data_IF_236275498062
#
_entry.id   IF_236275498062
#
_cell.length_a   1.000
_cell.length_b   1.000
_cell.length_c   1.000
_cell.angle_alpha   90.00
_cell.angle_beta   90.00
_cell.angle_gamma   90.00
#
_symmetry.space_group_name_H-M   'P 1'
#
loop_
_entity.id
_entity.type
_entity.pdbx_description
1 polymer ?
#
# COMPACT_ATOMS: atom_id res chain seq x y z
N UNK A 1 29.79 7.84 -7.64
CA UNK A 1 28.60 7.00 -7.03
C UNK A 1 28.18 6.84 -5.60
N UNK A 2 29.56 5.77 -5.10
CA UNK A 2 29.24 5.26 -4.09
C UNK A 2 29.77 5.80 -3.01
N UNK A 3 30.89 6.95 -3.18
CA UNK A 3 32.04 8.19 -2.34
C UNK A 3 30.39 8.89 -1.78
N UNK A 4 29.69 9.00 -2.90
CA UNK A 4 28.81 10.35 -2.89
C UNK A 4 27.62 9.80 -1.86
N UNK A 5 27.18 8.85 -2.03
CA UNK A 5 25.84 7.94 -1.34
C UNK A 5 26.34 8.43 0.28
N UNK A 6 27.90 7.72 0.55
CA UNK A 6 28.37 7.57 1.83
C UNK A 6 28.25 9.13 2.33
N UNK A 7 28.66 10.14 1.97
CA UNK A 7 28.66 11.03 2.36
C UNK A 7 27.11 11.98 2.78
N UNK A 8 26.15 11.80 1.44
CA UNK A 8 24.90 11.85 1.95
C UNK A 8 24.85 10.89 2.40
N UNK A 9 24.49 10.07 3.23
CA UNK A 9 24.22 9.23 4.45
C UNK A 9 24.70 9.65 5.18
N UNK A 10 25.91 10.04 5.68
CA UNK A 10 26.58 10.50 6.53
C UNK A 10 25.96 11.95 7.00
N UNK A 11 25.67 12.96 6.42
CA UNK A 11 25.12 13.95 6.18
C UNK A 11 23.25 13.68 6.91
N UNK A 12 22.82 13.13 6.57
CA UNK A 12 21.09 12.95 6.85
C UNK A 12 21.17 12.03 7.99
N UNK A 13 21.96 10.87 8.64
CA UNK A 13 22.01 9.90 9.84
C UNK A 13 22.93 10.71 10.81
N UNK A 14 24.03 11.62 10.75
CA UNK A 14 24.68 12.19 12.07
C UNK A 14 24.53 13.60 11.99
N UNK A 15 23.27 14.20 12.45
CA UNK A 15 23.19 15.61 12.03
C UNK A 15 24.16 16.41 12.64
N UNK A 16 23.70 15.96 14.09
CA UNK A 16 24.86 16.71 15.03
C UNK A 16 26.60 16.59 14.74
N UNK A 17 27.21 15.43 14.15
CA UNK A 17 28.51 15.36 13.78
C UNK A 17 28.36 15.73 12.38
N UNK A 18 27.78 15.92 11.65
CA UNK A 18 27.93 16.55 10.50
C UNK A 18 28.12 18.36 10.28
N UNK A 19 26.91 18.52 11.28
CA UNK A 19 27.02 20.21 11.49
C UNK A 19 28.60 20.49 12.46
N UNK A 20 29.23 19.79 12.96
CA UNK A 20 30.91 20.34 13.69
C UNK A 20 31.51 20.01 12.38
N UNK A 21 31.36 19.39 11.67
CA UNK A 21 32.44 18.69 10.68
C UNK A 21 32.66 19.99 9.48
N UNK A 22 30.74 20.40 8.96
CA UNK A 22 31.17 21.67 8.65
C UNK A 22 31.21 22.69 9.33
N UNK A 23 31.02 22.75 9.89
CA UNK A 23 31.62 24.34 10.92
C UNK A 23 32.88 24.48 10.94
N UNK A 24 33.72 22.61 11.19
CA UNK A 24 34.60 23.16 11.35
C UNK A 24 35.82 23.14 9.73
N UNK A 25 34.91 23.06 8.95
CA UNK A 25 35.22 23.60 7.73
C UNK A 25 35.49 24.61 7.25
N UNK A 26 34.00 25.38 7.41
CA UNK A 26 34.18 26.70 7.43
C UNK A 26 35.50 27.46 8.40
N UNK A 27 35.98 27.34 9.40
CA UNK A 27 36.87 27.92 10.62
C UNK A 27 37.97 27.59 9.70
N UNK A 28 38.27 26.26 9.22
CA UNK A 28 39.50 25.98 8.41
C UNK A 28 40.01 26.85 7.28
N UNK A 29 38.66 26.84 6.45
CA UNK A 29 38.81 27.70 5.07
C UNK A 29 39.36 28.97 5.19
N UNK A 30 38.41 29.69 6.33
CA UNK A 30 38.30 30.92 7.06
C UNK A 30 40.35 31.15 7.25
N UNK A 31 40.60 30.26 8.37
CA UNK A 31 42.08 30.55 8.11
C UNK A 31 43.17 30.38 6.83
N UNK A 32 42.87 29.41 6.13
CA UNK A 32 43.04 29.35 4.87
C UNK A 32 43.52 30.61 3.53
N UNK A 33 42.26 30.96 3.91
CA UNK A 33 41.93 31.76 2.34
C UNK A 33 41.85 33.06 3.05
N UNK A 34 41.79 33.59 4.91
CA UNK A 34 41.63 34.66 5.33
C UNK A 34 40.77 35.97 4.98
N UNK A 35 39.49 34.98 4.71
CA UNK A 35 38.13 35.77 4.20
C UNK A 35 36.54 35.06 5.27
N UNK A 36 36.37 35.90 6.23
CA UNK A 36 35.43 35.56 7.08
C UNK A 36 34.20 35.31 6.50
N UNK A 37 33.61 35.43 5.21
CA UNK A 37 32.73 34.70 4.71
C UNK A 37 32.51 33.30 3.97
N UNK A 38 33.99 32.71 4.78
CA UNK A 38 33.77 31.43 4.60
C UNK A 38 33.39 30.66 6.08
N UNK A 39 33.58 31.51 7.10
CA UNK A 39 33.14 31.18 8.59
C UNK A 39 31.77 31.20 8.45
N UNK A 40 30.99 32.32 7.58
CA UNK A 40 29.71 32.65 7.66
C UNK A 40 28.91 31.47 6.66
N UNK A 41 29.13 31.32 5.19
CA UNK A 41 28.57 30.06 4.85
C UNK A 41 29.02 29.00 5.37
N UNK A 42 30.02 28.29 6.23
CA UNK A 42 30.23 27.10 7.25
C UNK A 42 29.20 27.27 7.94
N UNK A 43 28.85 28.07 8.69
CA UNK A 43 27.98 28.12 9.63
C UNK A 43 26.45 28.02 9.62
N UNK A 44 26.07 28.70 7.97
CA UNK A 44 24.73 28.88 7.84
C UNK A 44 24.73 27.03 6.94
N UNK A 45 25.48 26.72 5.97
CA UNK A 45 25.85 25.45 5.86
C UNK A 45 25.59 24.56 6.84
N UNK A 46 26.14 24.61 8.29
CA UNK A 46 25.94 23.38 8.79
C UNK A 46 24.14 23.32 9.66
N UNK A 47 23.79 24.88 10.01
CA UNK A 47 22.36 24.95 9.88
C UNK A 47 21.20 24.58 8.59
N UNK A 48 21.86 24.72 7.53
CA UNK A 48 21.15 24.15 6.33
C UNK A 48 21.32 22.72 6.57
N UNK A 49 22.23 21.61 6.75
CA UNK A 49 22.34 20.43 6.43
C UNK A 49 21.32 19.62 7.35
N UNK A 50 20.90 20.40 8.76
CA UNK A 50 20.45 20.22 9.99
C UNK A 50 18.58 19.37 8.90
N UNK A 51 18.03 20.52 8.20
CA UNK A 51 17.10 20.41 7.82
C UNK A 51 16.89 19.89 6.47
N UNK A 52 18.10 20.12 5.78
CA UNK A 52 17.84 19.79 4.29
C UNK A 52 18.64 18.50 3.92
N UNK A 53 19.65 17.68 4.76
CA UNK A 53 20.31 16.40 4.16
C UNK A 53 19.29 15.38 3.79
N UNK A 54 18.42 15.29 4.39
CA UNK A 54 17.87 14.26 4.28
C UNK A 54 16.36 14.16 2.63
N UNK A 55 16.30 15.52 2.17
CA UNK A 55 15.69 15.96 1.11
C UNK A 55 16.88 15.73 0.28
N UNK A 56 18.14 16.49 0.33
CA UNK A 56 19.01 16.41 -0.68
C UNK A 56 19.79 14.80 -0.99
N UNK A 57 19.52 14.23 0.25
CA UNK A 57 19.71 12.30 0.19
C UNK A 57 18.54 11.45 -0.84
N UNK A 58 17.63 12.15 -0.45
CA UNK A 58 16.52 11.55 -1.38
C UNK A 58 16.09 11.82 -3.01
N UNK A 59 16.39 13.44 -2.73
CA UNK A 59 16.50 13.41 -4.22
C UNK A 59 17.89 12.55 -5.03
N UNK A 60 18.65 13.03 -4.49
CA UNK A 60 20.32 11.85 -5.26
C UNK A 60 19.90 10.47 -5.36
N UNK A 61 19.26 9.74 -4.24
CA UNK A 61 18.97 8.45 -4.10
C UNK A 61 17.73 8.39 -5.07
N UNK A 62 16.87 8.87 -5.56
CA UNK A 62 16.14 8.75 -6.14
C UNK A 62 16.10 9.25 -8.26
N UNK A 63 16.99 10.04 -8.23
CA UNK A 63 17.57 10.33 -9.39
C UNK A 63 19.00 9.34 -9.95
N UNK A 64 19.10 8.49 -9.28
CA UNK A 64 20.38 8.14 -9.76
C UNK A 64 20.57 6.21 -9.55
N UNK A 65 19.58 6.32 -8.06
CA UNK A 65 19.31 4.95 -7.15
C UNK A 65 19.01 3.85 -8.40
N UNK A 66 18.99 2.28 -8.17
CA UNK A 66 18.33 1.46 -9.07
C UNK A 66 17.24 1.11 -8.21
N UNK A 67 16.09 0.71 -8.27
CA UNK A 67 15.12 -0.20 -7.39
C UNK A 67 15.48 -1.10 -7.21
N UNK A 68 14.77 -1.45 -5.44
CA UNK A 68 14.38 -2.33 -4.87
C UNK A 68 13.26 -2.73 -4.17
N UNK A 69 13.14 -3.53 -3.03
CA UNK A 69 12.22 -3.52 -2.36
C UNK A 69 12.20 -3.78 -1.47
N UNK A 70 11.63 -3.23 0.20
CA UNK A 70 12.46 -3.33 1.43
C UNK A 70 11.14 -3.60 2.56
N UNK A 71 11.28 -4.02 3.69
CA UNK A 71 10.28 -4.29 4.37
C UNK A 71 10.66 -4.30 5.71
N UNK A 72 10.20 -3.45 6.57
CA UNK A 72 10.47 -2.99 8.12
C UNK A 72 10.53 -4.22 9.11
N UNK A 73 11.19 -4.76 9.86
CA UNK A 73 11.37 -6.12 10.12
C UNK A 73 11.63 -5.48 11.64
N UNK A 74 11.70 -4.45 12.28
CA UNK A 74 11.84 -3.75 13.49
C UNK A 74 11.43 -2.34 13.94
N UNK A 75 10.48 -1.81 14.54
CA UNK A 75 10.21 -0.56 15.21
C UNK A 75 10.54 -0.44 16.25
N UNK A 76 11.30 0.45 17.08
CA UNK A 76 11.35 1.02 18.27
C UNK A 76 11.04 2.68 18.58
N UNK A 77 10.43 2.36 19.75
CA UNK A 77 10.33 3.81 20.01
C UNK A 77 11.82 4.37 20.82
N UNK A 78 11.53 6.14 20.63
CA UNK A 78 13.23 6.58 20.70
C UNK A 78 12.77 6.77 22.36
N UNK A 79 11.45 7.27 22.84
CA UNK A 79 10.77 8.08 23.98
C UNK A 79 11.60 9.44 23.71
N UNK A 80 11.14 9.85 22.33
CA UNK A 80 11.30 11.26 21.99
C UNK A 80 9.97 11.29 21.29
N UNK A 81 9.29 12.74 20.79
CA UNK A 81 8.46 13.31 19.86
C UNK A 81 9.22 14.12 19.14
N UNK A 82 8.31 14.42 17.87
CA UNK A 82 8.73 15.48 16.68
C UNK A 82 7.12 15.63 16.60
N UNK A 83 6.32 17.08 16.97
CA UNK A 83 5.51 18.08 16.92
C UNK A 83 4.72 17.25 17.27
N UNK A 84 4.49 16.39 18.88
CA UNK A 84 3.67 15.52 19.52
C UNK A 84 3.45 14.16 18.87
N UNK A 85 4.32 13.53 18.19
CA UNK A 85 4.34 12.28 17.27
C UNK A 85 5.65 11.36 17.54
N UNK A 86 5.60 10.37 18.07
CA UNK A 86 6.76 9.50 18.41
C UNK A 86 7.51 9.26 17.27
N UNK A 87 8.90 9.26 17.25
CA UNK A 87 10.24 9.21 16.91
C UNK A 87 10.67 7.68 17.30
N UNK A 88 10.72 6.58 15.99
CA UNK A 88 10.89 6.07 15.86
C UNK A 88 12.18 5.66 15.80
N UNK A 89 13.06 4.16 15.67
CA UNK A 89 14.00 3.91 14.71
C UNK A 89 13.64 2.37 14.22
N UNK A 90 13.73 2.09 12.94
CA UNK A 90 13.63 1.31 11.81
C UNK A 90 14.98 0.47 11.69
N UNK A 91 14.39 -0.92 12.02
CA UNK A 91 15.62 -2.11 11.15
C UNK A 91 14.72 -2.62 10.09
N UNK A 92 15.86 -2.88 8.89
CA UNK A 92 15.22 -2.63 7.31
C UNK A 92 15.84 -3.80 6.60
N UNK A 93 15.29 -4.72 6.32
CA UNK A 93 15.56 -6.15 5.56
C UNK A 93 15.32 -5.52 3.81
N UNK A 94 16.36 -5.05 3.23
CA UNK A 94 16.73 -4.86 2.18
C UNK A 94 16.64 -6.10 1.08
N UNK A 95 16.37 -5.95 -0.50
CA UNK A 95 16.60 -6.98 -0.97
C UNK A 95 16.78 -6.38 -2.37
N UNK A 96 17.89 -6.35 -2.73
CA UNK A 96 18.62 -5.63 -3.94
C UNK A 96 18.30 -6.26 -5.14
N UNK A 97 18.28 -5.64 -6.18
CA UNK A 97 18.03 -6.12 -7.38
C UNK A 97 18.90 -7.07 -7.91
N UNK A 98 20.11 -7.84 -7.77
CA UNK A 98 20.69 -8.61 -7.64
C UNK A 98 20.43 -10.11 -6.60
N UNK A 99 18.96 -9.83 -5.96
CA UNK A 99 18.61 -10.56 -4.97
C UNK A 99 19.10 -10.81 -3.41
N UNK A 100 20.41 -9.79 -2.83
CA UNK A 100 20.75 -10.28 -2.11
C UNK A 100 20.44 -9.19 -0.83
N UNK A 101 20.55 -9.88 0.13
CA UNK A 101 19.70 -9.31 1.31
C UNK A 101 20.75 -8.57 2.39
N UNK A 102 20.10 -7.45 2.45
CA UNK A 102 21.25 -6.67 3.38
C UNK A 102 19.92 -5.59 4.48
N UNK A 103 21.11 -5.74 5.68
CA UNK A 103 19.51 -5.33 6.66
C UNK A 103 20.49 -3.86 6.72
N UNK A 104 19.55 -2.97 7.12
CA UNK A 104 19.69 -1.80 7.34
C UNK A 104 18.96 -1.03 8.16
N UNK A 105 19.04 -0.23 8.80
CA UNK A 105 18.02 0.92 9.32
C UNK A 105 17.96 2.55 9.35
N UNK A 106 16.92 3.44 9.81
CA UNK A 106 17.06 4.73 10.08
C UNK A 106 15.95 5.27 10.70
N UNK A 107 15.72 6.17 11.08
CA UNK A 107 15.34 7.15 12.10
C UNK A 107 14.25 7.83 11.67
N UNK A 108 12.94 8.08 12.28
CA UNK A 108 11.79 9.10 11.39
C UNK A 108 12.50 10.29 11.04
N UNK A 109 13.09 11.05 11.90
CA UNK A 109 14.16 12.09 11.61
C UNK A 109 15.40 12.26 9.98
N UNK A 110 15.95 10.75 10.16
CA UNK A 110 16.73 10.67 9.09
C UNK A 110 16.33 9.94 7.96
N UNK A 111 15.09 9.47 7.84
CA UNK A 111 14.52 8.55 6.86
C UNK A 111 14.34 9.73 5.61
N UNK A 112 14.76 9.24 4.29
CA UNK A 112 14.87 9.92 3.44
C UNK A 112 13.74 8.99 2.53
N UNK A 113 12.99 10.14 2.07
CA UNK A 113 10.88 9.47 1.29
C UNK A 113 10.95 10.41 0.10
N UNK A 114 10.81 9.65 -0.55
CA UNK A 114 10.28 10.54 -2.07
C UNK A 114 8.76 9.81 -2.32
N UNK A 115 7.84 10.87 -3.16
CA UNK A 115 8.13 12.39 -3.04
C UNK A 115 8.74 13.33 -2.06
N UNK A 116 9.49 14.03 -1.95
CA UNK A 116 9.45 15.78 -1.09
C UNK A 116 8.19 16.24 -0.59
N UNK A 117 8.45 15.80 0.87
CA UNK A 117 6.66 16.55 1.04
C UNK A 117 6.66 16.47 2.87
N UNK A 118 5.81 17.47 3.19
CA UNK A 118 6.44 17.88 4.77
C UNK A 118 5.43 16.55 5.37
N UNK A 119 5.53 15.56 5.00
CA UNK A 119 4.91 14.48 5.35
C UNK A 119 5.90 13.55 5.60
N UNK A 120 5.60 12.75 6.74
CA UNK A 120 6.30 11.10 6.87
C UNK A 120 5.71 10.10 7.17
N UNK A 121 5.85 9.58 5.30
CA UNK A 121 4.81 8.12 5.07
C UNK A 121 6.01 7.07 5.16
N UNK A 122 5.99 6.85 6.29
CA UNK A 122 6.58 5.38 6.63
C UNK A 122 5.73 4.29 6.38
N UNK A 123 5.86 2.89 5.82
CA UNK A 123 5.28 1.95 5.85
C UNK A 123 5.15 1.27 6.82
N UNK A 124 3.93 0.66 7.37
CA UNK A 124 3.84 -0.42 8.65
C UNK A 124 4.65 -1.68 8.74
N UNK A 125 5.09 -2.31 9.58
CA UNK A 125 6.25 -3.29 10.43
C UNK A 125 5.82 -4.11 9.19
N UNK A 126 6.57 -4.94 8.69
CA UNK A 126 6.02 -6.54 8.18
C UNK A 126 5.21 -5.94 6.72
N UNK A 127 5.40 -4.55 6.14
CA UNK A 127 5.07 -4.63 5.20
C UNK A 127 6.24 -4.04 3.98
N UNK A 128 5.89 -4.80 2.62
CA UNK A 128 7.07 -4.65 1.42
C UNK A 128 6.38 -3.45 1.17
N UNK A 129 7.73 -2.24 0.62
CA UNK A 129 7.81 -1.14 -0.01
C UNK A 129 9.09 -0.91 -0.95
N UNK A 130 8.78 -0.25 -1.69
CA UNK A 130 9.84 0.34 -3.14
C UNK A 130 10.37 1.35 -2.15
N UNK A 131 11.71 0.88 -2.56
CA UNK A 131 12.82 1.89 -2.58
C UNK A 131 14.23 1.87 -3.79
N UNK A 132 14.76 3.13 -3.29
CA UNK A 132 16.11 2.97 -4.22
C UNK A 132 17.20 3.38 -3.53
N UNK A 133 18.47 2.42 -4.17
CA UNK A 133 19.85 2.93 -3.50
C UNK A 133 20.88 2.85 -4.74
N UNK A 134 21.89 3.01 -3.71
CA UNK A 134 23.62 2.90 -4.74
C UNK A 134 23.91 1.36 -4.55
N UNK A 135 24.60 0.98 -5.85
CA UNK A 135 25.21 -0.76 -5.59
C UNK A 135 26.17 -0.48 -4.98
N UNK A 136 26.81 -1.37 -4.41
CA UNK A 136 27.69 -0.70 -2.85
C UNK A 136 27.93 0.26 -2.42
N UNK A 137 26.63 0.83 -1.76
CA UNK A 137 26.38 1.54 -0.31
C UNK A 137 24.88 1.84 -0.05
N UNK A 138 24.55 -0.11 -0.27
CA UNK A 138 22.83 -0.82 0.07
C UNK A 138 22.32 0.09 1.31
N UNK A 139 23.12 0.47 2.15
CA UNK A 139 22.43 1.27 4.01
C UNK A 139 22.17 2.45 3.43
N UNK A 140 22.07 3.21 2.31
CA UNK A 140 21.90 4.53 2.01
C UNK A 140 20.54 4.25 0.84
N UNK A 141 19.11 4.13 1.62
CA UNK A 141 17.92 3.66 0.46
C UNK A 141 17.13 5.34 0.43
N UNK A 142 16.33 4.93 -0.09
CA UNK A 142 14.94 6.31 -0.68
C UNK A 142 14.00 5.79 -0.86
N UNK A 143 12.70 5.73 0.14
CA UNK A 143 11.62 5.49 0.41
C UNK A 143 10.71 5.88 -0.79
N UNK A 144 10.49 4.89 -1.46
CA UNK A 144 9.37 5.55 -2.68
C UNK A 144 8.18 4.96 -2.05
N UNK A 145 7.59 6.11 -1.46
CA UNK A 145 6.53 6.07 -0.85
C UNK A 145 5.24 6.08 -1.77
N UNK A 146 4.91 6.65 -2.45
CA UNK A 146 3.91 6.72 -3.38
C UNK A 146 3.82 5.31 -4.30
N UNK A 147 4.89 4.56 -4.78
CA UNK A 147 5.21 3.30 -5.42
C UNK A 147 4.98 2.06 -4.73
N UNK A 148 4.44 2.22 -3.54
CA UNK A 148 4.53 1.35 -2.19
C UNK A 148 3.13 0.79 -2.15
N UNK A 149 2.43 -0.43 -1.85
CA UNK A 149 1.30 -0.49 -2.20
C UNK A 149 0.26 0.31 -0.66
N UNK A 150 1.14 0.74 0.19
CA UNK A 150 0.42 1.19 1.64
C UNK A 150 0.64 2.60 0.84
N UNK A 151 1.38 3.52 -0.45
CA UNK A 151 1.39 5.02 -0.65
C UNK A 151 0.12 4.49 -1.86
N UNK A 152 -0.11 3.57 -2.68
CA UNK A 152 -1.21 3.24 -3.54
C UNK A 152 -2.16 3.32 -2.92
N UNK A 153 -2.71 2.91 -1.68
CA UNK A 153 -3.84 2.61 -1.07
C UNK A 153 -4.28 4.29 -0.25
N UNK A 154 -3.50 4.71 0.31
CA UNK A 154 -3.44 5.71 0.83
C UNK A 154 -3.94 7.12 -0.73
N UNK A 155 -3.39 7.01 -1.78
CA UNK A 155 -3.35 8.06 -2.74
C UNK A 155 -4.81 7.56 -3.42
N UNK A 156 -5.13 6.39 -3.13
CA UNK A 156 -6.51 6.14 -3.85
C UNK A 156 -7.67 6.66 -2.67
N UNK A 157 -7.23 6.49 -1.78
CA UNK A 157 -8.44 7.12 -0.29
C UNK A 157 -8.51 8.57 -0.66
N UNK A 158 -7.71 9.19 -0.82
CA UNK A 158 -7.37 10.73 -0.78
C UNK A 158 -8.15 10.78 -2.26
N UNK A 159 -7.64 10.43 -3.21
CA UNK A 159 -8.50 10.67 -4.57
C UNK A 159 -10.56 10.16 -4.24
N UNK A 160 -10.41 9.71 -3.58
CA UNK A 160 -12.34 9.06 -3.51
C UNK A 160 -12.61 10.28 -2.28
N UNK A 161 -11.68 10.99 -1.50
CA UNK A 161 -12.58 11.96 -1.16
C UNK A 161 -13.13 13.32 -2.01
N UNK A 162 -12.01 13.62 -2.80
CA UNK A 162 -12.86 14.53 -3.79
C UNK A 162 -13.80 14.05 -4.51
N UNK A 163 -14.09 12.65 -5.03
CA UNK A 163 -15.54 12.13 -5.51
C UNK A 163 -16.24 12.35 -5.05
N UNK A 164 -16.23 11.98 -3.34
CA UNK A 164 -16.84 11.69 -2.72
C UNK A 164 -17.61 13.13 -1.71
N UNK A 165 -16.99 14.65 -1.87
CA UNK A 165 -17.24 15.51 -2.03
C UNK A 165 -18.44 16.14 -2.80
N UNK A 166 -17.80 15.80 -4.18
CA UNK A 166 -18.60 16.09 -5.38
C UNK A 166 -19.91 15.56 -5.17
N UNK A 167 -19.92 14.12 -5.11
CA UNK A 167 -21.13 13.50 -4.87
C UNK A 167 -22.05 13.74 -4.06
N UNK A 168 -21.50 14.16 -2.93
CA UNK A 168 -22.72 14.79 -1.37
C UNK A 168 -23.27 16.14 -2.02
N UNK A 169 -22.55 17.27 -2.91
CA UNK A 169 -23.17 18.07 -3.24
C UNK A 169 -24.11 17.93 -4.83
N UNK A 170 -23.88 17.08 -5.12
CA UNK A 170 -24.68 16.43 -6.47
C UNK A 170 -25.71 16.10 -5.54
N UNK A 171 -26.01 15.07 -4.55
CA UNK A 171 -27.08 14.63 -4.19
C UNK A 171 -27.79 15.86 -3.14
N UNK A 172 -27.04 16.32 -2.83
CA UNK A 172 -27.64 17.77 -2.43
C UNK A 172 -28.29 19.07 -3.14
N UNK A 173 -28.43 18.81 -4.55
CA UNK A 173 -29.08 19.36 -5.54
C UNK A 173 -28.68 18.71 -6.93
N UNK A 174 -29.49 18.07 -7.02
CA UNK A 174 -29.42 17.27 -8.78
C UNK A 174 -29.67 18.28 -9.61
N UNK A 175 -30.44 18.82 -9.50
CA UNK A 175 -30.98 19.47 -10.63
C UNK A 175 -29.84 20.71 -10.96
N UNK A 176 -28.81 21.08 -10.03
CA UNK A 176 -28.19 22.16 -10.31
C UNK A 176 -26.50 21.64 -11.37
N UNK A 177 -26.63 22.01 -12.36
CA UNK A 177 -25.59 21.83 -13.68
C UNK A 177 -23.95 21.64 -13.40
N UNK A 178 -23.86 22.42 -12.10
CA UNK A 178 -22.48 23.10 -11.83
C UNK A 178 -22.30 22.08 -10.78
N UNK A 179 -23.10 21.56 -10.18
CA UNK A 179 -22.48 19.83 -9.25
C UNK A 179 -22.50 18.66 -10.32
N UNK A 180 -23.38 19.02 -11.07
CA UNK A 180 -23.55 17.59 -11.78
C UNK A 180 -21.81 17.65 -12.74
N UNK A 181 -21.59 18.69 -13.35
CA UNK A 181 -19.94 18.90 -13.83
C UNK A 181 -18.86 18.57 -12.84
N UNK A 182 -19.22 19.32 -11.58
CA UNK A 182 -18.36 18.88 -11.14
C UNK A 182 -17.98 17.46 -10.94
N UNK A 183 -19.43 16.92 -10.39
CA UNK A 183 -19.06 15.56 -9.87
C UNK A 183 -18.51 14.76 -11.58
N UNK A 184 -18.64 14.49 -12.19
CA UNK A 184 -18.61 14.45 -13.30
C UNK A 184 -16.90 14.51 -13.70
N UNK A 185 -16.05 15.90 -13.57
CA UNK A 185 -14.83 16.18 -13.97
C UNK A 185 -14.15 15.46 -12.32
N UNK A 186 -14.49 15.41 -11.36
CA UNK A 186 -13.92 14.31 -10.50
C UNK A 186 -13.74 12.86 -10.42
N UNK A 187 -15.22 12.41 -11.14
CA UNK A 187 -14.51 10.94 -11.78
C UNK A 187 -14.21 10.75 -12.45
N UNK A 188 -13.85 11.54 -14.00
CA UNK A 188 -12.42 11.30 -14.61
C UNK A 188 -11.43 11.37 -14.38
N UNK A 189 -10.80 12.70 -13.37
CA UNK A 189 -9.52 12.90 -12.75
C UNK A 189 -9.69 12.03 -12.18
N UNK A 190 -10.26 10.98 -11.31
CA UNK A 190 -9.90 9.81 -10.56
C UNK A 190 -9.52 8.75 -11.39
N UNK A 191 -10.51 8.71 -12.48
CA UNK A 191 -9.79 7.73 -13.34
C UNK A 191 -9.15 7.88 -14.08
N UNK A 192 -8.62 8.71 -14.76
CA UNK A 192 -7.62 8.78 -15.57
C UNK A 192 -6.41 8.48 -14.53
N UNK A 193 -6.21 8.84 -13.49
CA UNK A 193 -5.15 8.85 -12.81
C UNK A 193 -4.33 6.82 -12.66
N UNK A 194 -3.21 7.15 -13.31
CA UNK A 194 -2.43 5.65 -13.23
C UNK A 194 -2.95 4.89 -11.47
N UNK A 195 -2.29 5.94 -10.57
CA UNK A 195 -1.89 5.02 -8.98
C UNK A 195 -3.86 4.49 -8.65
N UNK A 196 -4.51 4.78 -9.19
CA UNK A 196 -6.01 4.18 -8.57
C UNK A 196 -6.20 2.91 -9.09
N UNK A 197 -5.89 2.53 -10.20
CA UNK A 197 -5.75 1.37 -10.86
C UNK A 197 -5.58 -0.13 -10.39
N UNK A 198 -4.95 0.20 -9.21
CA UNK A 198 -5.21 -1.28 -8.26
C UNK A 198 -6.32 -1.39 -7.67
N UNK A 199 -7.33 -0.12 -7.13
CA UNK A 199 -8.59 -0.34 -6.58
C UNK A 199 -9.26 -0.41 -7.84
N UNK A 200 -9.19 -1.98 -8.44
CA UNK A 200 -10.45 -2.57 -9.22
C UNK A 200 -11.29 -2.35 -9.12
N UNK A 201 -12.00 -2.61 -7.78
CA UNK A 201 -13.29 -2.15 -7.86
C UNK A 201 -14.21 -0.85 -7.72
N UNK A 202 -13.09 0.16 -7.18
CA UNK A 202 -13.53 1.29 -7.08
C UNK A 202 -13.88 1.64 -8.07
N UNK A 203 -12.65 1.67 -8.96
CA UNK A 203 -12.45 1.74 -10.55
C UNK A 203 -13.73 1.58 -11.02
N UNK A 204 -13.98 0.31 -11.53
CA UNK A 204 -15.21 -0.15 -11.78
C UNK A 204 -16.59 0.52 -12.08
N UNK A 205 -16.71 0.46 -10.13
CA UNK A 205 -17.79 1.63 -9.81
C UNK A 205 -18.08 2.61 -10.35
N UNK A 206 -16.96 3.45 -10.20
CA UNK A 206 -16.79 5.07 -10.55
C UNK A 206 -17.21 5.05 -12.27
N UNK A 207 -16.56 4.33 -13.22
CA UNK A 207 -16.87 3.55 -14.49
C UNK A 207 -18.39 3.59 -14.97
N UNK A 208 -18.95 2.85 -14.24
CA UNK A 208 -20.29 2.54 -13.98
C UNK A 208 -21.52 3.77 -14.17
N UNK A 209 -21.03 4.63 -12.76
CA UNK A 209 -21.36 6.05 -12.38
C UNK A 209 -21.05 7.05 -13.36
N UNK A 210 -20.40 6.95 -13.95
CA UNK A 210 -20.25 7.73 -14.79
C UNK A 210 -20.63 7.73 -16.04
N UNK A 211 -20.61 6.62 -16.95
CA UNK A 211 -21.42 5.59 -17.39
C UNK A 211 -23.01 6.32 -17.40
N UNK A 212 -23.63 6.33 -16.34
CA UNK A 212 -25.00 6.36 -15.73
C UNK A 212 -25.24 7.81 -15.78
N UNK A 213 -24.37 8.76 -15.34
CA UNK A 213 -24.20 10.28 -15.68
C UNK A 213 -23.90 10.71 -16.77
N UNK A 214 -23.46 10.70 -17.68
CA UNK A 214 -23.35 10.83 -19.45
C UNK A 214 -25.11 10.43 -19.64
N UNK A 215 -24.91 9.29 -19.45
CA UNK A 215 -26.18 8.77 -20.13
C UNK A 215 -27.62 9.76 -19.17
N UNK A 216 -27.43 10.66 -18.64
CA UNK A 216 -28.41 11.14 -17.85
C UNK A 216 -29.17 10.37 -17.15
N UNK A 217 -29.01 9.54 -16.44
CA UNK A 217 -30.11 8.63 -15.32
C UNK A 217 -29.02 8.73 -13.98
N UNK A 218 -30.19 8.36 -13.27
CA UNK A 218 -29.55 8.15 -11.82
C UNK A 218 -28.49 7.57 -11.57
N UNK A 219 -27.43 7.97 -11.24
CA UNK A 219 -26.27 7.06 -10.86
C UNK A 219 -26.66 5.75 -9.42
N UNK A 220 -27.24 6.61 -8.87
CA UNK A 220 -27.63 5.62 -7.40
C UNK A 220 -27.92 4.32 -7.77
N UNK A 221 -29.37 4.31 -8.76
CA UNK A 221 -30.17 3.00 -9.06
C UNK A 221 -30.16 2.67 -9.45
N UNK A 222 -28.27 2.84 -10.80
CA UNK A 222 -27.57 2.06 -11.20
C UNK A 222 -26.53 1.47 -10.93
N UNK A 223 -26.02 1.64 -9.96
CA UNK A 223 -25.27 0.49 -8.68
C UNK A 223 -26.30 -0.49 -8.05
N UNK A 224 -27.33 -0.47 -7.84
CA UNK A 224 -28.02 -1.15 -6.62
C UNK A 224 -28.11 -2.45 -7.74
N UNK A 225 -28.93 -2.06 -9.24
CA UNK A 225 -28.68 -3.29 -9.84
C UNK A 225 -28.19 -4.03 -10.46
N UNK A 226 -26.69 -3.54 -10.64
CA UNK A 226 -24.96 -3.59 -11.43
C UNK A 226 -24.72 -4.83 -10.09
N UNK A 227 -24.56 -3.92 -8.26
CA UNK A 227 -23.80 -5.09 -8.20
C UNK A 227 -24.56 -5.77 -7.57
N UNK A 228 -26.15 -5.93 -7.05
CA UNK A 228 -26.14 -7.10 -6.55
C UNK A 228 -26.88 -8.27 -7.73
N UNK A 229 -26.61 -7.88 -9.15
CA UNK A 229 -26.62 -8.94 -9.82
C UNK A 229 -25.36 -9.61 -9.75
N UNK A 230 -24.09 -8.86 -9.70
CA UNK A 230 -23.03 -9.83 -10.14
C UNK A 230 -22.49 -10.46 -8.62
N UNK A 231 -22.73 -9.74 -7.13
CA UNK A 231 -22.61 -10.25 -6.26
C UNK A 231 -23.67 -11.65 -5.98
N UNK A 232 -25.11 -11.36 -6.45
CA UNK A 232 -25.53 -12.96 -6.84
C UNK A 232 -25.33 -13.81 -7.65
N UNK A 233 -24.56 -13.20 -8.92
CA UNK A 233 -23.64 -14.58 -9.51
C UNK A 233 -22.63 -15.42 -9.05
N UNK A 234 -21.48 -14.36 -8.23
CA UNK A 234 -20.31 -15.16 -8.03
C UNK A 234 -20.75 -15.60 -6.62
N UNK A 235 -22.06 -15.10 -6.05
CA UNK A 235 -22.78 -16.19 -4.45
C UNK A 235 -23.12 -17.21 -5.33
N UNK A 236 -23.87 -17.59 -5.96
CA UNK A 236 -24.52 -18.81 -6.49
C UNK A 236 -22.99 -20.00 -7.34
N UNK A 237 -22.24 -18.88 -7.90
CA UNK A 237 -20.94 -19.97 -8.49
C UNK A 237 -20.36 -20.37 -7.71
N UNK A 238 -20.12 -20.07 -6.39
CA UNK A 238 -19.09 -20.05 -5.24
C UNK A 238 -20.27 -21.07 -4.28
N UNK A 239 -21.66 -21.28 -3.98
CA UNK A 239 -22.28 -22.24 -3.50
C UNK A 239 -22.34 -23.64 -4.48
N UNK A 240 -22.40 -23.24 -5.58
CA UNK A 240 -22.25 -24.44 -6.86
C UNK A 240 -21.02 -25.22 -7.16
N UNK A 241 -20.11 -24.49 -6.59
CA UNK A 241 -18.92 -25.25 -6.53
C UNK A 241 -18.09 -25.67 -5.55
N UNK A 242 -18.81 -25.27 -4.14
CA UNK A 242 -19.30 -25.57 -3.10
C UNK A 242 -19.98 -27.56 -3.49
N UNK A 243 -20.93 -27.44 -3.51
CA UNK A 243 -22.12 -28.32 -3.84
C UNK A 243 -21.31 -29.74 -4.71
N UNK A 244 -21.12 -29.11 -5.46
CA UNK A 244 -19.80 -30.12 -6.32
C UNK A 244 -19.06 -30.28 -5.55
N UNK A 245 -17.61 -29.84 -4.96
CA UNK A 245 -16.88 -30.49 -4.18
C UNK A 245 -17.69 -31.64 -2.92
N UNK A 246 -18.96 -31.48 -2.16
CA UNK A 246 -19.40 -32.26 -1.41
C UNK A 246 -19.87 -33.29 -2.05
N UNK A 247 -20.34 -32.99 -3.35
CA UNK A 247 -21.23 -34.53 -3.89
C UNK A 247 -19.77 -35.38 -4.62
N UNK A 248 -18.51 -34.63 -4.62
CA UNK A 248 -17.65 -35.57 -5.31
C UNK A 248 -16.03 -35.07 -4.81
N UNK A 249 -15.73 -35.19 -3.21
CA UNK A 249 -14.79 -34.31 -2.57
C UNK A 249 -13.18 -34.87 -3.30
N UNK A 250 -13.32 -35.80 -4.02
CA UNK A 250 -12.08 -36.55 -4.89
C UNK A 250 -11.98 -35.77 -6.04
N UNK A 251 -13.26 -35.56 -6.83
CA UNK A 251 -13.04 -34.82 -7.99
C UNK A 251 -11.94 -33.41 -8.73
N UNK A 252 -10.60 -33.43 -8.81
CA UNK A 252 -9.93 -32.57 -9.13
C UNK A 252 -10.54 -31.37 -9.89
N UNK A 253 -11.48 -31.60 -10.24
CA UNK A 253 -12.42 -30.70 -11.39
C UNK A 253 -13.30 -30.00 -10.36
N UNK A 254 -13.81 -30.24 -9.94
CA UNK A 254 -14.28 -29.71 -9.18
C UNK A 254 -13.59 -28.77 -7.74
N UNK A 255 -12.98 -29.35 -7.71
CA UNK A 255 -11.59 -28.77 -6.84
C UNK A 255 -11.42 -27.26 -7.12
N UNK A 256 -11.09 -27.49 -8.38
CA UNK A 256 -10.51 -26.32 -9.21
C UNK A 256 -11.35 -25.08 -9.73
N UNK A 257 -12.52 -25.55 -9.85
CA UNK A 257 -13.82 -24.59 -9.81
C UNK A 257 -13.79 -24.19 -8.42
N UNK A 258 -13.93 -24.77 -7.84
CA UNK A 258 -14.38 -23.82 -6.11
C UNK A 258 -12.58 -22.86 -6.08
N UNK A 259 -11.91 -23.40 -6.30
CA UNK A 259 -10.56 -22.45 -6.23
C UNK A 259 -10.88 -21.34 -7.13
N UNK A 260 -11.22 -21.04 -8.37
CA UNK A 260 -11.73 -20.00 -9.07
C UNK A 260 -12.60 -19.29 -8.43
N UNK A 261 -13.70 -20.07 -8.27
CA UNK A 261 -15.20 -19.35 -7.49
C UNK A 261 -14.55 -18.45 -6.28
N UNK A 262 -13.86 -18.97 -5.69
CA UNK A 262 -13.20 -18.31 -4.35
C UNK A 262 -12.62 -17.19 -4.69
N UNK A 263 -11.31 -17.49 -5.86
CA UNK A 263 -10.74 -16.66 -6.13
C UNK A 263 -11.39 -15.54 -6.90
N UNK A 264 -12.63 -15.94 -7.87
CA UNK A 264 -13.55 -14.61 -8.24
C UNK A 264 -14.15 -13.91 -7.66
N UNK A 265 -15.06 -14.39 -6.22
CA UNK A 265 -15.30 -13.84 -5.41
C UNK A 265 -14.66 -12.70 -4.64
N UNK A 266 -13.53 -13.17 -3.73
CA UNK A 266 -12.50 -12.59 -3.73
C UNK A 266 -11.94 -11.36 -4.00
N UNK A 267 -11.96 -11.62 -5.52
CA UNK A 267 -11.28 -10.42 -6.37
C UNK A 267 -12.37 -9.00 -6.07
N UNK A 268 -13.85 -9.60 -6.13
CA UNK A 268 -15.47 -8.73 -6.42
C UNK A 268 -15.31 -8.28 -4.80
N UNK A 269 -15.28 -8.73 -3.61
CA UNK A 269 -15.54 -8.50 -2.71
C UNK A 269 -14.39 -7.49 -1.45
N UNK A 270 -13.71 -6.91 -2.07
CA UNK A 270 -12.90 -6.11 -1.36
C UNK A 270 -12.83 -4.73 -0.76
N UNK A 271 -14.47 -4.65 -1.07
CA UNK A 271 -15.09 -3.13 -0.35
C UNK A 271 -16.11 -3.34 0.72
N UNK A 272 -15.69 -3.77 1.45
CA UNK A 272 -17.05 -3.82 2.74
C UNK A 272 -17.32 -5.01 3.55
N UNK A 273 -16.69 -6.22 3.62
CA UNK A 273 -17.48 -7.56 3.90
C UNK A 273 -16.37 -7.46 5.17
N UNK A 274 -17.04 -7.79 6.41
CA UNK A 274 -16.06 -8.65 7.45
C UNK A 274 -14.97 -8.75 7.38
N UNK A 275 -13.73 -8.67 7.98
CA UNK A 275 -12.44 -9.01 7.81
C UNK A 275 -12.49 -10.49 8.26
N UNK A 276 -13.22 -11.15 8.95
CA UNK A 276 -13.13 -12.31 9.20
C UNK A 276 -13.55 -13.15 8.24
N UNK A 277 -14.53 -13.15 7.43
CA UNK A 277 -14.99 -13.24 6.64
C UNK A 277 -13.86 -13.37 5.33
N UNK A 278 -13.78 -12.58 4.74
CA UNK A 278 -12.40 -11.89 3.79
C UNK A 278 -11.10 -13.31 4.39
N UNK A 279 -10.57 -13.37 5.46
CA UNK A 279 -9.94 -14.22 6.42
C UNK A 279 -10.24 -15.68 6.04
N UNK A 280 -11.12 -16.07 6.21
CA UNK A 280 -11.57 -17.50 6.14
C UNK A 280 -11.64 -17.89 4.83
N UNK A 281 -12.23 -17.30 3.68
CA UNK A 281 -11.96 -17.57 2.62
C UNK A 281 -10.44 -17.77 1.54
N UNK A 282 -9.50 -16.41 2.24
CA UNK A 282 -8.59 -16.61 2.23
C UNK A 282 -7.20 -17.98 2.33
N UNK A 283 -7.79 -18.77 4.17
CA UNK A 283 -7.55 -19.55 4.28
C UNK A 283 -8.03 -20.68 3.59
N UNK A 284 -8.80 -20.82 3.36
CA UNK A 284 -9.78 -21.83 2.91
C UNK A 284 -8.89 -21.90 1.70
N UNK A 285 -8.85 -20.73 0.42
CA UNK A 285 -8.12 -20.51 -0.96
C UNK A 285 -6.58 -21.43 -0.63
N UNK A 286 -5.88 -20.79 0.28
CA UNK A 286 -4.19 -21.47 1.01
C UNK A 286 -4.37 -23.01 1.30
N UNK A 287 -5.55 -23.48 1.99
CA UNK A 287 -5.48 -24.97 2.24
C UNK A 287 -5.68 -25.91 1.05
N UNK A 288 -6.70 -25.58 -0.02
CA UNK A 288 -6.95 -26.08 -1.22
C UNK A 288 -5.70 -26.41 -2.45
N UNK A 289 -5.11 -24.58 -2.03
CA UNK A 289 -3.94 -25.23 -3.11
C UNK A 289 -2.76 -26.10 -2.64
N UNK A 290 -2.27 -25.74 -1.37
CA UNK A 290 -1.48 -26.55 -0.97
C UNK A 290 -1.70 -28.24 -0.93
N UNK A 291 -3.03 -28.29 -0.43
CA UNK A 291 -3.36 -29.56 -0.68
C UNK A 291 -3.15 -30.69 -2.20
N UNK A 292 -3.21 -29.76 -3.14
CA UNK A 292 -2.77 -29.88 -4.41
C UNK A 292 -1.12 -30.44 -4.54
N UNK A 293 -0.10 -29.91 -3.80
CA UNK A 293 1.15 -30.63 -3.83
C UNK A 293 1.33 -31.63 -3.22
N UNK A 294 0.52 -31.99 -2.64
CA UNK A 294 0.59 -33.48 -1.50
C UNK A 294 0.14 -34.82 -2.63
N UNK A 295 -0.96 -34.67 -3.36
CA UNK A 295 -1.06 -35.36 -4.38
C UNK A 295 -0.11 -36.15 -5.39
N UNK A 296 1.01 -35.45 -5.68
CA UNK A 296 1.69 -35.85 -6.90
C UNK A 296 2.74 -36.75 -5.71
N UNK A 297 2.73 -36.73 -4.20
CA UNK A 297 3.23 -38.02 -3.55
C UNK A 297 2.60 -38.97 -2.57
N UNK A 298 1.60 -39.70 -3.65
CA UNK A 298 1.28 -40.97 -2.93
C UNK A 298 1.24 -41.12 -1.68
N UNK A 299 0.33 -40.30 -0.92
CA UNK A 299 -0.69 -40.54 0.33
C UNK A 299 -2.08 -39.96 0.14
N UNK A 300 -2.81 -40.89 0.97
CA UNK A 300 -4.22 -40.46 0.87
C UNK A 300 -4.40 -39.69 1.97
N UNK A 301 -5.18 -37.92 1.81
CA UNK A 301 -5.23 -36.86 2.45
C UNK A 301 -6.56 -36.53 2.50
N UNK A 302 -7.65 -37.27 1.96
CA UNK A 302 -8.70 -36.86 1.70
C UNK A 302 -9.78 -36.50 2.35
N UNK A 303 -9.66 -37.55 3.74
CA UNK A 303 -10.41 -37.17 5.07
C UNK A 303 -10.18 -36.12 6.35
N UNK A 304 -8.72 -35.67 5.82
CA UNK A 304 -7.87 -34.86 7.19
C UNK A 304 -8.25 -33.36 6.60
N UNK A 305 -8.79 -33.18 5.56
CA UNK A 305 -8.84 -31.76 4.70
C UNK A 305 -10.12 -31.68 4.89
N UNK A 306 -11.68 -32.27 5.12
CA UNK A 306 -12.95 -31.96 4.89
C UNK A 306 -13.11 -32.16 6.45
N UNK A 307 -12.45 -32.38 7.44
CA UNK A 307 -12.63 -32.13 9.08
C UNK A 307 -12.09 -30.27 9.31
N UNK A 308 -10.99 -30.25 8.91
CA UNK A 308 -10.57 -28.77 8.69
C UNK A 308 -11.43 -27.56 8.19
N UNK A 309 -11.75 -28.16 6.97
CA UNK A 309 -12.64 -27.00 6.34
C UNK A 309 -14.32 -26.96 7.03
N UNK A 310 -15.15 -28.43 7.47
CA UNK A 310 -15.66 -28.37 8.22
C UNK A 310 -15.63 -27.24 9.18
N UNK A 311 -14.77 -27.50 10.10
CA UNK A 311 -14.42 -26.71 11.55
C UNK A 311 -14.35 -25.66 11.08
N UNK A 312 -13.79 -24.69 10.29
CA UNK A 312 -13.57 -23.11 9.64
C UNK A 312 -15.30 -23.14 9.29
N UNK A 313 -16.10 -23.42 8.67
CA UNK A 313 -17.50 -23.25 8.15
C UNK A 313 -18.52 -23.31 9.22
N UNK A 314 -18.57 -24.46 10.52
CA UNK A 314 -19.16 -24.17 11.55
C UNK A 314 -18.67 -23.10 12.57
N UNK A 315 -17.85 -22.58 12.39
CA UNK A 315 -17.32 -21.89 13.54
C UNK A 315 -17.80 -20.79 13.72
N UNK A 316 -19.25 -19.78 12.81
CA UNK A 316 -19.75 -18.77 13.28
C UNK A 316 -20.64 -18.40 12.97
N UNK A 317 -21.55 -19.64 13.48
CA UNK A 317 -22.98 -18.83 12.84
C UNK A 317 -23.62 -18.81 14.07
N UNK A 318 -23.10 -18.20 15.41
CA UNK A 318 -24.03 -17.71 16.71
C UNK A 318 -24.32 -15.97 16.67
N UNK A 319 -24.18 -15.44 15.44
CA UNK A 319 -24.78 -14.00 15.26
C UNK A 319 -25.42 -13.97 13.93
N UNK A 320 -26.71 -14.10 14.02
CA UNK A 320 -27.27 -14.09 12.68
C UNK A 320 -27.68 -12.60 12.19
N UNK A 321 -28.07 -12.32 11.03
CA UNK A 321 -28.93 -11.55 10.53
C UNK A 321 -29.46 -12.11 9.15
N UNK A 322 -30.88 -12.37 9.70
CA UNK A 322 -31.80 -12.50 8.84
C UNK A 322 -31.85 -11.52 8.30
N UNK A 323 -31.90 -11.32 6.51
CA UNK A 323 -32.27 -10.79 5.95
C UNK A 323 -33.70 -11.21 5.40
N UNK A 324 -34.87 -10.22 6.25
CA UNK A 324 -36.24 -11.10 5.07
C UNK A 324 -36.43 -9.61 3.87
N UNK A 325 -36.76 -10.54 2.95
CA UNK A 325 -37.21 -10.49 1.68
C UNK A 325 -38.76 -10.34 1.76
N UNK A 326 -39.15 -8.69 2.10
CA UNK A 326 -40.43 -8.73 1.50
C UNK A 326 -40.81 -8.82 0.42
N UNK A 327 -42.27 -9.61 0.20
CA UNK A 327 -43.16 -9.19 -0.99
C UNK A 327 -43.84 -7.85 -0.61
#
# INVERSE_FOLDING_TARGET
MKSLSFVLYFLSHHPVWSFLILLFLGILLTSLIRKWIFLLLGFLGALANIFLAHYLNAWFLNAYGIKGEAVITRTVDTNSTLNDAPVYDYDVLLKTADGKDVITGFSTMSAAIYPLRNEILIPPQGQFFVVKYIPGYEKNIVVLSDDSPYGKQRLSALGQENVEKARIQYNASPTNKDFRQQYLAALKEYLDEPQHRYDTFTVNRYRQILGALEAGKDPEQSLTTTTVINDLSNFNTLTQAQQDLQANPTDPAARQQLIQAIKGFLSSQMAGQDSATIKGYQQMLKALESSTTIMKGGGNPGQLTIKKVETILNGDTTHGRTVIIGQ
#
